data_IF_370326695772
#
_entry.id   IF_370326695772
#
_cell.length_a   1.000
_cell.length_b   1.000
_cell.length_c   1.000
_cell.angle_alpha   90.00
_cell.angle_beta   90.00
_cell.angle_gamma   90.00
#
_symmetry.space_group_name_H-M   'P 1'
#
loop_
_entity.id
_entity.type
_entity.pdbx_description
1 polymer ?
#
# COMPACT_ATOMS: atom_id res chain seq x y z
N UNK A 1 -22.38 0.71 0.42
CA UNK A 1 -21.44 1.92 -0.64
C UNK A 1 -20.15 1.05 0.11
N UNK A 2 -19.35 0.21 -0.85
CA UNK A 2 -18.45 -0.25 0.07
C UNK A 2 -16.89 0.80 -0.20
N UNK A 3 -16.10 0.43 0.62
CA UNK A 3 -14.96 1.11 0.54
C UNK A 3 -13.79 0.27 0.98
N UNK A 4 -12.67 0.21 -0.23
CA UNK A 4 -12.15 -1.15 0.23
C UNK A 4 -10.66 -0.60 0.85
N UNK A 5 -9.97 -0.77 1.13
CA UNK A 5 -8.24 -0.53 1.32
C UNK A 5 -7.50 -1.75 0.99
N UNK A 6 -6.54 -1.42 0.32
CA UNK A 6 -5.15 -3.02 -0.41
C UNK A 6 -4.29 -2.46 -0.12
N UNK A 7 -3.64 -3.33 1.04
CA UNK A 7 -2.39 -3.08 1.58
C UNK A 7 -1.40 -4.14 1.22
N UNK A 8 -0.38 -4.05 0.17
CA UNK A 8 0.45 -4.77 0.30
C UNK A 8 2.03 -4.79 0.61
N UNK A 9 2.02 -5.94 0.99
CA UNK A 9 4.21 -6.02 1.50
C UNK A 9 4.98 -6.25 1.16
N UNK A 10 4.58 -7.03 -0.94
CA UNK A 10 5.24 -7.05 -1.36
C UNK A 10 5.14 -8.30 -1.59
N UNK A 11 5.84 -9.21 -2.89
CA UNK A 11 6.37 -10.70 -2.46
C UNK A 11 7.52 -10.98 -2.27
N UNK A 12 8.53 -10.38 -2.24
CA UNK A 12 9.66 -10.93 -1.85
C UNK A 12 10.02 -10.52 -0.41
N UNK A 13 9.79 -9.65 0.08
CA UNK A 13 10.36 -9.11 1.41
C UNK A 13 9.36 -9.34 2.50
N UNK A 14 9.80 -9.75 3.59
CA UNK A 14 8.80 -10.09 4.96
C UNK A 14 8.92 -8.35 5.82
N UNK A 15 7.36 -8.03 5.61
CA UNK A 15 7.31 -6.57 6.22
C UNK A 15 6.42 -7.09 7.24
N UNK A 16 6.09 -7.47 8.34
CA UNK A 16 5.32 -7.89 9.22
C UNK A 16 4.49 -6.66 10.10
N UNK A 17 5.78 -5.69 10.12
CA UNK A 17 6.01 -4.25 10.69
C UNK A 17 4.83 -3.78 10.23
N UNK A 18 4.49 -3.20 8.62
CA UNK A 18 3.47 -2.89 8.23
C UNK A 18 2.18 -3.31 8.89
N UNK A 19 2.15 -5.10 8.25
CA UNK A 19 0.68 -5.57 9.02
C UNK A 19 0.59 -5.27 10.05
N UNK A 20 1.23 -5.52 11.40
CA UNK A 20 1.20 -5.21 12.56
C UNK A 20 0.87 -3.74 12.83
N UNK A 21 1.29 -2.37 11.93
CA UNK A 21 0.57 -1.42 12.08
C UNK A 21 -0.87 -0.95 11.31
N UNK A 22 -0.98 -1.75 10.49
CA UNK A 22 -2.17 -1.79 9.85
C UNK A 22 -3.23 -2.36 10.68
N UNK A 23 -2.98 -3.28 11.29
CA UNK A 23 -3.75 -3.84 11.95
C UNK A 23 -4.28 -3.40 13.82
N UNK A 24 -3.21 -2.10 13.83
CA UNK A 24 -3.25 -1.59 15.44
C UNK A 24 -4.37 -0.99 15.58
N UNK A 25 -4.92 -0.70 16.48
CA UNK A 25 -6.38 -0.34 17.25
C UNK A 25 -6.55 0.84 16.41
N UNK A 26 -5.66 1.91 16.18
CA UNK A 26 -5.31 3.27 15.67
C UNK A 26 -5.92 3.43 14.43
N UNK A 27 -4.84 2.49 13.57
CA UNK A 27 -5.10 2.44 12.15
C UNK A 27 -6.65 1.89 12.36
N UNK A 28 -7.29 0.88 12.62
CA UNK A 28 -8.57 0.19 12.67
C UNK A 28 -9.50 0.95 12.93
N UNK A 29 -9.14 2.12 14.02
CA UNK A 29 -10.25 2.84 13.94
C UNK A 29 -9.98 4.17 13.19
N UNK A 30 -9.18 4.80 12.63
CA UNK A 30 -8.47 5.47 11.40
C UNK A 30 -9.64 5.08 10.29
N UNK A 31 -9.58 3.66 9.67
CA UNK A 31 -9.96 3.05 8.73
C UNK A 31 -11.85 3.35 8.70
N UNK A 32 -12.27 2.78 10.22
CA UNK A 32 -13.52 3.19 10.76
C UNK A 32 -14.01 4.10 10.33
N UNK A 33 -13.62 5.41 10.92
CA UNK A 33 -13.76 6.80 10.86
C UNK A 33 -13.87 7.18 9.75
N UNK A 34 -13.00 6.75 8.67
CA UNK A 34 -13.16 7.52 7.27
C UNK A 34 -13.77 6.59 6.48
N UNK A 35 -14.98 5.57 7.29
CA UNK A 35 -15.67 4.36 5.90
C UNK A 35 -15.18 3.83 5.20
N UNK A 36 -14.28 3.22 5.60
CA UNK A 36 -14.12 1.76 5.07
C UNK A 36 -14.58 0.87 5.75
N UNK A 37 -14.77 -0.40 4.85
CA UNK A 37 -15.60 -1.37 4.86
C UNK A 37 -14.92 -2.50 4.96
N UNK A 38 -13.83 -2.56 4.19
CA UNK A 38 -13.03 -4.01 3.67
C UNK A 38 -11.84 -3.31 3.94
N UNK A 39 -10.54 -4.53 4.06
CA UNK A 39 -9.18 -4.29 4.19
C UNK A 39 -8.98 -5.74 3.43
N UNK A 40 -8.05 -5.67 2.54
CA UNK A 40 -7.44 -6.81 1.86
C UNK A 40 -5.58 -6.41 1.96
N UNK A 41 -5.30 -7.61 2.28
CA UNK A 41 -4.10 -7.62 2.98
C UNK A 41 -2.84 -8.56 1.89
N UNK A 42 -2.35 -8.34 1.37
CA UNK A 42 -1.68 -9.43 0.25
C UNK A 42 -0.18 -9.30 1.42
N UNK A 43 -0.07 -10.56 2.02
CA UNK A 43 0.66 -10.93 2.79
C UNK A 43 1.85 -11.63 2.35
N UNK A 44 1.66 -12.46 1.40
CA UNK A 44 2.44 -13.67 0.87
C UNK A 44 3.28 -14.62 2.29
N UNK A 45 4.73 -14.33 2.03
CA UNK A 45 5.53 -15.30 2.96
C UNK A 45 4.62 -15.16 4.38
N UNK A 46 4.09 -13.62 4.86
CA UNK A 46 3.87 -13.36 6.20
C UNK A 46 2.82 -13.26 6.47
N UNK A 47 1.61 -14.23 5.77
CA UNK A 47 0.44 -14.72 5.67
C UNK A 47 0.24 -15.54 7.26
N UNK A 48 1.22 -15.97 8.02
CA UNK A 48 0.75 -17.13 9.27
C UNK A 48 1.04 -15.70 10.32
N UNK A 49 2.03 -14.55 10.25
CA UNK A 49 2.20 -13.90 11.15
C UNK A 49 0.48 -12.20 10.90
N UNK A 50 0.55 -12.65 9.91
CA UNK A 50 -0.95 -11.99 9.67
C UNK A 50 -2.83 -12.86 10.29
N UNK A 51 -2.56 -14.03 10.23
CA UNK A 51 -3.63 -14.84 10.48
C UNK A 51 -3.25 -14.71 12.90
N UNK A 52 -1.99 -14.55 12.86
CA UNK A 52 -2.06 -14.10 14.51
C UNK A 52 -2.16 -12.99 15.37
N UNK A 53 -1.81 -11.67 14.17
CA UNK A 53 -1.55 -10.41 14.52
C UNK A 53 -3.40 -10.18 14.43
N UNK A 54 -4.41 -11.12 13.24
CA UNK A 54 -5.64 -10.30 12.98
C UNK A 54 -6.54 -10.73 14.37
N UNK A 55 -6.87 -9.32 15.22
CA UNK A 55 -7.73 -9.47 16.15
C UNK A 55 -9.05 -9.78 15.77
N UNK A 56 -9.97 -10.76 17.08
CA UNK A 56 -11.12 -11.07 16.69
C UNK A 56 -12.26 -9.89 16.62
N UNK A 57 -11.77 -8.89 17.11
CA UNK A 57 -12.62 -7.31 17.34
C UNK A 57 -11.93 -6.57 15.83
N UNK A 58 -12.70 -6.64 14.94
CA UNK A 58 -12.21 -6.10 13.44
C UNK A 58 -13.11 -4.59 13.48
N UNK A 59 -13.66 -4.05 14.66
CA UNK A 59 -14.39 -3.62 14.93
C UNK A 59 -15.80 -3.06 13.27
N UNK A 60 -15.86 -4.47 12.65
CA UNK A 60 -17.31 -4.66 11.99
C UNK A 60 -16.05 -4.04 10.83
N UNK A 61 -15.18 -3.89 10.32
CA UNK A 61 -14.24 -4.03 9.49
C UNK A 61 -14.21 -5.15 8.77
N UNK A 62 -14.49 -5.73 6.98
CA UNK A 62 -14.12 -7.14 6.71
C UNK A 62 -12.74 -7.28 6.31
N UNK A 63 -12.23 -7.63 7.51
CA UNK A 63 -10.57 -7.85 7.06
C UNK A 63 -9.76 -9.38 5.86
N UNK A 64 -9.45 -9.29 5.17
CA UNK A 64 -8.96 -10.37 4.13
C UNK A 64 -7.08 -10.53 4.20
N UNK A 65 -6.54 -11.92 4.28
CA UNK A 65 -5.46 -11.54 3.79
C UNK A 65 -5.33 -12.97 2.70
N UNK A 66 -4.79 -12.70 1.76
CA UNK A 66 -3.95 -13.58 0.74
C UNK A 66 -2.81 -13.74 0.56
N UNK A 67 -2.77 -14.73 -0.42
CA UNK A 67 -0.79 -14.98 -0.53
C UNK A 67 -0.74 -13.90 -1.80
N UNK A 68 0.16 -14.35 -2.69
CA UNK A 68 0.75 -14.22 -3.80
C UNK A 68 -0.29 -14.35 -4.95
N UNK A 69 -0.96 -13.35 -5.74
CA UNK A 69 -2.13 -13.83 -6.78
C UNK A 69 -0.72 -13.67 -8.25
N UNK A 70 -0.86 -15.07 -8.51
CA UNK A 70 -0.45 -15.16 -9.90
C UNK A 70 -0.80 -14.11 -10.95
N UNK A 71 -1.95 -13.67 -10.73
CA UNK A 71 -2.68 -12.90 -12.19
C UNK A 71 -2.81 -11.58 -11.94
N UNK A 72 -1.79 -11.04 -10.73
CA UNK A 72 -1.52 -9.70 -10.39
C UNK A 72 -2.56 -9.55 -9.33
N UNK A 73 -2.16 -7.96 -9.32
CA UNK A 73 -2.98 -6.91 -7.87
C UNK A 73 -4.16 -6.18 -8.76
N UNK A 74 -4.40 -6.08 -10.14
CA UNK A 74 -4.69 -5.32 -10.50
C UNK A 74 -6.47 -5.12 -10.19
N UNK A 75 -7.07 -6.46 -9.93
CA UNK A 75 -8.44 -6.92 -9.17
C UNK A 75 -8.50 -5.75 -8.21
N UNK A 76 -7.47 -6.66 -7.15
CA UNK A 76 -7.40 -5.53 -5.32
C UNK A 76 -7.69 -3.92 -5.70
N UNK A 77 -6.54 -3.53 -6.59
CA UNK A 77 -6.45 -2.19 -7.11
C UNK A 77 -7.62 -1.85 -7.89
N UNK A 78 -8.11 -2.00 -8.38
CA UNK A 78 -9.28 -1.94 -9.15
C UNK A 78 -10.55 -2.01 -8.17
N UNK A 79 -10.33 -2.39 -6.62
CA UNK A 79 -11.72 -2.48 -6.11
C UNK A 79 -11.55 -1.21 -5.35
N UNK A 80 -10.26 -0.78 -5.78
CA UNK A 80 -9.60 0.68 -4.71
C UNK A 80 -10.62 2.06 -5.60
N UNK A 81 -10.61 1.87 -6.75
CA UNK A 81 -11.20 2.53 -7.60
C UNK A 81 -12.94 2.76 -7.18
N UNK A 82 -13.16 4.12 -7.42
CA UNK A 82 -14.44 4.53 -6.90
C UNK A 82 -15.09 4.27 -8.52
N UNK A 83 -16.32 3.66 -8.30
CA UNK A 83 -17.45 2.83 -9.18
C UNK A 83 -18.43 3.83 -9.00
N UNK A 84 -19.05 4.67 -9.55
CA UNK A 84 -20.77 5.13 -9.63
C UNK A 84 -21.80 4.63 -9.28
N UNK A 85 -22.39 4.62 -7.53
CA UNK A 85 -23.53 4.06 -7.39
C UNK A 85 -23.12 2.32 -7.06
N UNK A 86 -21.47 1.85 -6.72
CA UNK A 86 -20.97 0.42 -6.30
C UNK A 86 -20.05 0.60 -5.09
N UNK A 87 -18.79 1.40 -5.09
CA UNK A 87 -17.90 1.76 -4.62
C UNK A 87 -17.23 3.32 -4.38
N UNK A 88 -16.83 3.45 -2.96
CA UNK A 88 -16.52 5.18 -2.75
C UNK A 88 -14.85 4.71 -3.17
N UNK A 89 -14.57 5.67 -3.51
CA UNK A 89 -12.89 6.07 -3.59
C UNK A 89 -12.11 5.14 -2.49
N UNK A 90 -11.22 3.92 -2.36
CA UNK A 90 -10.74 3.15 -1.21
C UNK A 90 -9.12 3.84 -1.49
N UNK A 91 -8.31 2.98 -1.06
CA UNK A 91 -7.13 3.15 -0.49
C UNK A 91 -6.03 2.18 -0.55
N UNK A 92 -5.20 2.26 -1.16
CA UNK A 92 -3.34 1.54 -1.48
C UNK A 92 -2.64 1.95 -0.67
N UNK A 93 -2.37 0.96 0.52
CA UNK A 93 -0.62 1.13 0.89
C UNK A 93 0.07 0.21 0.59
N UNK A 94 1.28 0.51 0.26
CA UNK A 94 2.58 -0.35 -0.32
C UNK A 94 3.73 0.00 0.48
N UNK A 95 4.61 -0.93 0.26
CA UNK A 95 5.37 -1.23 0.91
C UNK A 95 6.79 -0.54 -0.16
N UNK A 96 6.58 0.83 -0.76
CA UNK A 96 7.23 0.95 -1.39
C UNK A 96 7.66 0.35 -3.18
N UNK A 97 7.24 -1.33 -3.30
CA UNK A 97 7.65 -1.85 -4.15
C UNK A 97 6.73 -0.68 -5.60
N UNK A 98 7.86 -0.87 -6.64
CA UNK A 98 8.05 -0.35 -7.73
C UNK A 98 6.43 -0.07 -8.46
N UNK A 99 6.43 -1.90 -8.69
CA UNK A 99 5.33 -2.16 -9.66
C UNK A 99 3.61 -1.55 -9.12
N UNK A 100 3.88 -1.73 -7.45
CA UNK A 100 2.40 -1.87 -6.79
C UNK A 100 2.29 -0.04 -6.99
N UNK A 101 3.36 0.72 -7.04
CA UNK A 101 3.23 2.34 -7.11
C UNK A 101 2.81 2.87 -8.29
N UNK A 102 3.26 2.22 -9.60
CA UNK A 102 2.74 2.81 -10.99
C UNK A 102 1.68 1.95 -11.24
N UNK A 103 0.97 0.71 -10.69
CA UNK A 103 -0.24 0.58 -11.31
C UNK A 103 -1.17 1.22 -10.22
N UNK A 104 -1.13 1.77 -9.22
CA UNK A 104 -1.72 2.74 -8.51
C UNK A 104 -2.01 4.04 -8.96
N UNK A 105 -1.06 4.36 -9.28
CA UNK A 105 -0.84 5.84 -10.30
C UNK A 105 -1.14 5.55 -10.91
N UNK A 106 -1.50 5.02 -11.86
CA UNK A 106 -2.43 4.84 -13.41
C UNK A 106 -3.56 4.45 -13.28
N UNK A 107 -4.04 3.60 -12.21
CA UNK A 107 -5.52 3.65 -11.67
C UNK A 107 -6.18 4.76 -10.91
N UNK A 108 -5.49 5.98 -10.67
CA UNK A 108 -5.80 7.45 -9.98
C UNK A 108 -6.32 6.50 -8.54
N UNK A 109 -5.75 6.14 -8.07
CA UNK A 109 -6.24 5.31 -6.86
C UNK A 109 -5.23 5.83 -5.45
N UNK A 110 -5.67 6.00 -4.46
CA UNK A 110 -4.93 6.64 -3.27
C UNK A 110 -4.27 5.96 -3.16
N UNK A 111 -2.82 6.35 -2.65
CA UNK A 111 -1.90 6.21 -2.36
C UNK A 111 -1.01 6.48 -1.01
N UNK A 112 -0.43 5.45 -0.29
CA UNK A 112 0.40 5.84 0.51
C UNK A 112 1.33 4.79 1.05
N UNK A 113 2.43 5.58 0.67
CA UNK A 113 3.46 4.61 0.70
C UNK A 113 4.57 4.74 1.88
N UNK A 114 4.57 3.14 2.31
CA UNK A 114 5.23 2.70 3.84
C UNK A 114 6.57 2.39 3.47
N UNK A 115 7.44 2.99 2.95
CA UNK A 115 9.18 2.28 3.18
C UNK A 115 9.55 1.27 4.50
N UNK A 116 10.36 0.54 3.59
CA UNK A 116 11.30 -0.11 4.68
C UNK A 116 11.93 0.12 5.56
N UNK A 117 12.78 1.36 6.12
CA UNK A 117 13.54 2.04 7.07
C UNK A 117 14.78 0.37 7.07
N UNK A 118 14.45 -0.76 7.11
CA UNK A 118 15.44 -1.53 7.66
C UNK A 118 16.14 -2.34 6.37
N UNK A 119 15.46 -1.61 5.82
CA UNK A 119 16.84 -2.47 4.25
C UNK A 119 17.60 -1.16 4.44
N UNK A 120 18.99 -2.08 3.63
CA UNK A 120 20.57 -1.00 3.95
C UNK A 120 20.23 -0.08 3.11
N UNK A 121 19.61 -0.20 1.91
CA UNK A 121 19.04 1.13 1.12
C UNK A 121 18.13 2.37 0.88
N UNK A 122 18.93 3.07 0.86
CA UNK A 122 17.64 4.58 1.59
C UNK A 122 16.43 4.65 0.17
N UNK A 123 16.77 3.74 -1.17
CA UNK A 123 16.27 4.10 -2.19
C UNK A 123 14.39 3.88 -2.02
N UNK A 124 14.03 2.95 -1.50
CA UNK A 124 12.49 3.22 -0.75
C UNK A 124 12.23 4.59 -0.51
N UNK A 125 12.71 5.21 1.00
CA UNK A 125 12.69 6.23 1.28
C UNK A 125 12.82 7.48 0.25
N UNK A 126 13.66 7.53 -0.77
CA UNK A 126 14.06 8.75 -2.07
C UNK A 126 12.70 8.53 -2.33
N UNK A 127 12.42 7.13 -3.21
CA UNK A 127 10.94 6.94 -3.91
C UNK A 127 9.84 7.76 -3.36
N UNK A 128 9.42 7.17 -2.10
CA UNK A 128 8.78 7.58 -1.30
C UNK A 128 8.22 9.64 -0.80
N UNK A 129 9.30 9.85 -0.84
CA UNK A 129 9.74 11.04 -0.56
C UNK A 129 9.18 12.04 -2.04
N UNK A 130 9.95 11.60 -3.23
CA UNK A 130 9.99 12.21 -4.61
C UNK A 130 8.19 11.94 -4.61
N UNK A 131 7.42 11.22 -4.69
CA UNK A 131 6.00 10.71 -4.92
C UNK A 131 4.95 11.76 -3.85
N UNK A 132 5.40 11.59 -2.58
CA UNK A 132 4.41 12.88 -1.74
C UNK A 132 4.91 14.13 -2.29
N UNK A 133 6.17 14.85 -2.59
CA UNK A 133 6.50 15.68 -3.12
C UNK A 133 5.96 16.38 -4.45
N UNK A 134 5.42 15.20 -5.55
CA UNK A 134 4.88 15.31 -6.39
C UNK A 134 3.84 15.51 -6.54
N UNK A 135 3.34 15.11 -5.01
CA UNK A 135 1.61 15.27 -4.90
C UNK A 135 0.99 13.64 -5.38
N UNK A 136 1.61 12.82 -6.14
CA UNK A 136 1.20 11.60 -6.37
C UNK A 136 1.03 10.75 -5.79
N UNK A 137 1.43 10.48 -3.83
CA UNK A 137 1.29 9.52 -2.96
C UNK A 137 1.13 10.51 -1.61
N UNK A 138 1.28 9.72 -1.04
CA UNK A 138 1.30 10.06 0.75
C UNK A 138 2.72 9.01 1.53
N UNK A 139 3.59 9.93 1.39
CA UNK A 139 4.67 8.76 2.59
C UNK A 139 4.33 8.72 4.21
N UNK A 140 4.25 7.40 4.46
CA UNK A 140 3.82 7.06 6.07
C UNK A 140 5.34 6.26 6.45
N UNK A 141 5.04 5.81 7.85
CA UNK A 141 5.88 5.17 8.68
C UNK A 141 5.38 4.91 9.54
N UNK A 142 5.61 3.17 9.84
CA UNK A 142 5.45 2.36 11.05
C UNK A 142 3.88 3.13 12.15
N UNK A 143 4.97 4.18 12.35
CA UNK A 143 4.61 5.22 13.41
C UNK A 143 3.34 6.16 13.29
N UNK A 144 3.20 6.22 12.04
CA UNK A 144 2.63 7.55 11.80
C UNK A 144 1.24 6.81 10.64
N UNK A 145 1.23 5.97 10.28
CA UNK A 145 0.33 5.44 9.22
C UNK A 145 -1.28 5.33 9.63
N UNK A 146 -1.54 5.89 10.53
CA UNK A 146 -3.11 6.38 10.83
C UNK A 146 -3.53 7.41 10.29
N UNK A 147 -2.40 8.76 10.58
CA UNK A 147 -2.34 10.17 10.08
C UNK A 147 -2.24 10.13 8.98
N UNK A 148 -1.28 9.33 7.93
CA UNK A 148 -1.12 9.27 6.42
C UNK A 148 -2.58 8.44 6.38
N UNK A 149 -3.67 7.58 6.69
CA UNK A 149 -4.14 7.15 5.71
C UNK A 149 -5.27 8.17 5.88
N UNK A 150 -5.68 9.25 6.91
CA UNK A 150 -6.23 9.99 7.42
C UNK A 150 -5.94 11.46 6.08
N UNK A 151 -4.99 11.30 5.80
CA UNK A 151 -4.22 12.09 4.77
C UNK A 151 -4.69 12.01 3.44
N UNK A 152 -4.20 10.82 3.17
CA UNK A 152 -4.46 10.48 1.86
C UNK A 152 -6.26 10.56 1.85
N UNK A 153 -6.88 10.07 2.62
CA UNK A 153 -8.23 10.37 2.45
C UNK A 153 -8.88 11.43 1.76
N UNK A 154 -8.29 12.37 2.40
CA UNK A 154 -8.77 13.52 2.04
C UNK A 154 -7.94 14.54 0.97
N UNK A 155 -7.14 13.95 0.55
CA UNK A 155 -5.60 13.90 -0.84
C UNK A 155 -6.65 14.19 -2.01
N UNK A 156 -7.07 15.13 -2.87
CA UNK A 156 -6.98 14.78 -4.38
C UNK A 156 -5.62 14.46 -4.98
N UNK A 157 -6.27 13.36 -5.84
CA UNK A 157 -5.09 12.54 -6.57
C UNK A 157 -4.53 13.42 -7.70
N UNK A 158 -3.13 14.07 -8.15
CA UNK A 158 -2.56 14.18 -9.29
C UNK A 158 -2.88 12.70 -10.09
N UNK A 159 -3.39 13.04 -11.38
CA UNK A 159 -3.80 12.45 -12.65
C UNK A 159 -1.64 11.78 -13.04
N UNK A 160 -1.61 11.10 -13.31
CA UNK A 160 -0.26 10.67 -13.23
C UNK A 160 -0.48 10.92 -15.60
N UNK A 161 0.78 11.50 -15.76
CA UNK A 161 0.54 11.94 -17.15
C UNK A 161 1.83 11.49 -18.05
N UNK A 162 2.63 10.49 -17.23
CA UNK A 162 3.12 9.24 -17.87
C UNK A 162 4.69 9.76 -18.14
N UNK A 163 5.04 11.02 -18.10
CA UNK A 163 6.20 11.60 -18.56
C UNK A 163 7.06 12.56 -17.66
N UNK A 164 7.08 11.77 -16.35
CA UNK A 164 8.12 12.50 -15.62
C UNK A 164 9.74 11.50 -15.22
N UNK A 165 10.36 12.43 -15.81
CA UNK A 165 12.13 11.67 -16.19
C UNK A 165 12.63 11.35 -14.78
N UNK A 166 12.46 12.31 -13.80
CA UNK A 166 12.84 12.09 -12.30
C UNK A 166 12.87 10.92 -11.65
N UNK A 167 11.28 10.44 -11.68
CA UNK A 167 10.62 9.31 -11.44
C UNK A 167 11.16 8.03 -11.90
N UNK A 168 11.31 8.01 -13.49
CA UNK A 168 11.77 6.36 -13.98
C UNK A 168 13.12 6.39 -13.75
N UNK A 169 14.29 6.94 -13.26
CA UNK A 169 15.71 6.76 -12.75
C UNK A 169 15.11 6.15 -10.89
N UNK A 170 14.79 6.44 -10.19
CA UNK A 170 14.35 6.06 -8.97
C UNK A 170 13.53 4.54 -8.93
N UNK A 171 12.54 5.09 -9.91
CA UNK A 171 11.80 3.38 -10.09
C UNK A 171 12.57 2.56 -10.60
N UNK A 172 13.48 3.05 -11.69
CA UNK A 172 14.07 1.42 -12.18
C UNK A 172 15.27 1.07 -11.33
N UNK A 173 15.74 1.72 -9.97
CA UNK A 173 16.33 1.29 -9.17
C UNK A 173 16.16 0.78 -7.98
N UNK A 174 15.21 1.26 -7.23
CA UNK A 174 14.03 0.27 -6.98
C UNK A 174 13.78 -1.10 -7.30
N UNK A 175 13.57 -1.28 -8.69
CA UNK A 175 13.05 -2.38 -9.24
C UNK A 175 14.17 -3.43 -9.53
N UNK A 176 15.47 -2.70 -9.58
CA UNK A 176 16.67 -3.77 -9.98
C UNK A 176 16.62 -4.24 -8.36
N UNK A 177 17.05 -3.19 -7.94
CA UNK A 177 16.81 -3.90 -6.00
C UNK A 177 15.76 -4.99 -6.07
N UNK A 178 14.47 -4.60 -5.82
CA UNK A 178 13.73 -6.05 -5.49
C UNK A 178 14.49 -7.17 -6.25
N UNK A 179 14.59 -7.26 -8.05
CA UNK A 179 15.14 -8.22 -8.30
C UNK A 179 16.36 -8.85 -7.93
N UNK A 180 17.49 -8.01 -7.47
CA UNK A 180 18.32 -8.85 -6.71
C UNK A 180 18.04 -9.77 -5.30
N UNK A 181 17.03 -8.75 -4.30
CA UNK A 181 16.59 -9.76 -3.13
C UNK A 181 15.96 -10.83 -3.67
N UNK A 182 15.18 -10.84 -4.63
CA UNK A 182 14.82 -12.13 -5.34
C UNK A 182 15.17 -12.80 -5.95
N UNK A 183 16.39 -12.75 -6.63
CA UNK A 183 17.80 -13.52 -7.04
C UNK A 183 18.52 -14.42 -6.02
N UNK A 184 18.49 -13.43 -4.30
CA UNK A 184 19.12 -14.32 -3.52
C UNK A 184 18.51 -14.81 -2.50
N UNK A 185 17.15 -14.92 -2.91
CA UNK A 185 15.64 -15.86 -1.86
C UNK A 185 15.63 -17.24 -2.80
N UNK A 186 16.16 -17.22 -4.25
CA UNK A 186 15.94 -18.40 -4.92
C UNK A 186 17.16 -18.94 -5.09
#
# INVERSE_FOLDING_TARGET
MTRECFITTGATAKFTELIQAALSAECLQTFVDNGFTRLNFQCGESMSAFEELKSIDTQGLEIHGFDFNKDGLTKEMQACQEKKGISRRGLVICHAGAGTILDAMRLAVPLVVVPNSSLLDNHQEELASELEAQGYATKADIGNLAEAIAKACKKEEKAWGGHDTSFAAIVDDVVGYEDDVRAQLD
#
